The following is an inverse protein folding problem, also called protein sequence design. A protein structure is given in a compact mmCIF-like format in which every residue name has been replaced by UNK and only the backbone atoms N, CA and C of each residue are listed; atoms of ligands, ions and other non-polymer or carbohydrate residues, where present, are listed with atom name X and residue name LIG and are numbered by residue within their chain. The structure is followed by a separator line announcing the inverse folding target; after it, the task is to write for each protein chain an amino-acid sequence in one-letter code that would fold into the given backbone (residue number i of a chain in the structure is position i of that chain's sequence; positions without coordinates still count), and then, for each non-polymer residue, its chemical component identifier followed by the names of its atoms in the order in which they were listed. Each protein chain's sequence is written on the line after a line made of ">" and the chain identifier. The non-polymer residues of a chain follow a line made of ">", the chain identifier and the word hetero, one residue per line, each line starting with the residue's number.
data_IF_342307816731
#
_entry.id   IF_342307816731
#
_cell.length_a   1.000
_cell.length_b   1.000
_cell.length_c   1.000
_cell.angle_alpha   90.00
_cell.angle_beta   90.00
_cell.angle_gamma   90.00
#
_symmetry.space_group_name_H-M   'P 1'
#
loop_
_entity.id
_entity.type
_entity.pdbx_description
1 polymer ?
#
# COMPACT_ATOMS: atom_id res chain seq x y z
N UNK A 1 -1.47 13.71 23.81
CA UNK A 1 -2.73 12.72 24.53
C UNK A 1 -4.23 13.45 24.32
N UNK A 2 -4.83 14.09 24.30
CA UNK A 2 -6.36 14.37 24.21
C UNK A 2 -6.87 13.93 23.49
N UNK A 3 -6.03 15.41 21.95
CA UNK A 3 -6.37 15.24 20.40
C UNK A 3 -5.97 13.45 20.03
N UNK A 4 -5.18 12.63 20.72
CA UNK A 4 -4.80 11.57 20.39
C UNK A 4 -5.66 10.18 20.31
N UNK A 5 -6.41 10.38 21.51
CA UNK A 5 -7.42 9.61 22.15
C UNK A 5 -8.86 9.62 20.87
N UNK A 6 -8.71 11.30 20.55
CA UNK A 6 -9.84 12.05 20.17
C UNK A 6 -9.83 11.54 18.65
N UNK A 7 -8.78 11.55 17.77
CA UNK A 7 -8.75 11.26 16.47
C UNK A 7 -8.67 9.93 16.60
N UNK A 8 -8.12 9.17 17.42
CA UNK A 8 -8.32 7.59 17.69
C UNK A 8 -9.88 7.16 17.49
N UNK A 9 -11.06 7.73 18.54
CA UNK A 9 -12.50 7.29 18.75
C UNK A 9 -12.92 8.21 17.15
N UNK A 10 -12.54 9.24 16.49
CA UNK A 10 -12.96 9.71 15.35
C UNK A 10 -12.76 8.22 14.20
N UNK A 11 -11.79 7.65 13.92
CA UNK A 11 -11.36 7.16 13.44
C UNK A 11 -12.02 5.48 13.30
N UNK A 12 -12.70 5.62 14.52
CA UNK A 12 -13.44 4.04 14.36
C UNK A 12 -14.81 4.53 14.68
N UNK A 13 -15.59 5.51 14.54
CA UNK A 13 -16.78 5.79 14.14
C UNK A 13 -16.71 6.41 12.85
N UNK A 14 -15.81 6.56 12.42
CA UNK A 14 -15.84 6.73 11.04
C UNK A 14 -15.64 5.32 9.84
N UNK A 15 -14.97 4.52 10.60
CA UNK A 15 -15.17 3.47 9.88
C UNK A 15 -16.63 3.01 10.26
N UNK A 16 -17.40 2.89 11.20
CA UNK A 16 -18.54 2.36 12.19
C UNK A 16 -19.73 3.35 11.12
N UNK A 17 -19.65 4.22 10.64
CA UNK A 17 -20.85 5.01 10.48
C UNK A 17 -20.73 5.30 9.37
N UNK A 18 -19.33 5.82 8.62
CA UNK A 18 -19.10 6.42 7.44
C UNK A 18 -19.10 5.00 6.28
N UNK A 19 -17.96 4.50 6.87
CA UNK A 19 -17.70 3.16 5.96
C UNK A 19 -18.82 2.18 6.16
N UNK A 20 -20.28 2.10 7.08
CA UNK A 20 -21.17 1.33 6.62
C UNK A 20 -22.20 2.20 5.32
N UNK A 21 -22.37 3.34 5.54
CA UNK A 21 -23.12 4.38 4.48
C UNK A 21 -22.33 4.21 3.17
N UNK A 22 -20.91 4.29 3.15
CA UNK A 22 -20.11 4.25 1.97
C UNK A 22 -20.45 2.60 1.31
N UNK A 23 -20.33 1.74 1.88
CA UNK A 23 -20.77 0.10 1.89
C UNK A 23 -22.26 0.31 1.03
N UNK A 24 -22.81 1.02 2.05
CA UNK A 24 -24.58 0.65 1.62
C UNK A 24 -24.65 1.43 0.10
N UNK A 25 -23.73 2.61 -0.55
CA UNK A 25 -23.99 3.06 -1.39
C UNK A 25 -23.71 2.68 -2.63
N UNK A 26 -22.18 1.93 -2.30
CA UNK A 26 -21.03 1.66 -3.31
C UNK A 26 -20.80 -0.10 -3.18
N UNK A 27 -21.44 -0.56 -2.37
CA UNK A 27 -21.48 -2.09 -2.06
C UNK A 27 -21.05 -3.41 -3.47
N UNK A 28 -21.47 -4.27 -3.12
CA UNK A 28 -21.17 -5.77 -3.64
C UNK A 28 -22.18 -5.62 -4.11
N UNK A 29 -22.65 -5.59 -5.54
CA UNK A 29 -23.70 -5.88 -6.78
C UNK A 29 -24.14 -7.45 -6.56
N UNK A 30 -23.38 -8.28 -5.63
CA UNK A 30 -23.94 -10.18 -5.72
C UNK A 30 -22.93 -10.58 -7.13
N UNK A 31 -22.51 -9.44 -7.66
CA UNK A 31 -22.23 -10.76 -8.68
C UNK A 31 -20.50 -11.70 -8.25
N UNK A 32 -20.14 -12.45 -8.76
CA UNK A 32 -19.59 -13.52 -8.53
C UNK A 32 -18.34 -12.74 -8.79
N UNK A 33 -17.08 -12.64 -7.76
CA UNK A 33 -16.13 -11.99 -7.73
C UNK A 33 -15.24 -12.51 -9.16
N UNK A 34 -14.07 -11.87 -9.46
CA UNK A 34 -13.39 -12.15 -10.36
C UNK A 34 -11.98 -13.17 -10.66
N UNK A 35 -11.95 -13.10 -9.15
CA UNK A 35 -11.20 -14.15 -8.92
C UNK A 35 -11.93 -15.83 -8.57
N UNK A 36 -13.19 -15.77 -8.10
CA UNK A 36 -13.91 -17.28 -8.46
C UNK A 36 -14.35 -17.64 -9.98
N UNK A 37 -14.45 -16.59 -10.84
CA UNK A 37 -15.11 -16.65 -12.19
C UNK A 37 -14.00 -16.89 -12.76
N UNK A 38 -12.75 -15.87 -12.80
CA UNK A 38 -11.95 -15.95 -13.73
C UNK A 38 -10.17 -16.82 -13.42
N UNK A 39 -10.86 -17.23 -12.09
CA UNK A 39 -9.87 -18.60 -11.65
C UNK A 39 -8.60 -19.10 -12.28
N UNK A 40 -7.88 -18.96 -12.30
CA UNK A 40 -6.74 -19.11 -13.39
C UNK A 40 -5.44 -19.92 -12.72
N UNK A 41 -5.20 -19.58 -11.13
CA UNK A 41 -4.17 -19.83 -10.62
C UNK A 41 -3.09 -19.32 -10.04
N UNK A 42 -3.28 -17.98 -11.06
CA UNK A 42 -1.57 -17.47 -10.80
C UNK A 42 -2.35 -16.01 -11.03
N UNK A 43 -2.92 -15.34 -11.76
CA UNK A 43 -3.27 -13.90 -11.80
C UNK A 43 -5.05 -13.37 -11.05
N UNK A 44 -5.72 -14.52 -11.20
CA UNK A 44 -6.69 -14.73 -10.50
C UNK A 44 -6.92 -16.02 -9.62
N UNK A 45 -6.75 -15.59 -8.25
CA UNK A 45 -6.63 -17.00 -7.37
C UNK A 45 -7.33 -16.19 -5.95
N UNK A 46 -8.49 -17.24 -5.58
CA UNK A 46 -9.68 -16.91 -4.26
C UNK A 46 -8.79 -17.35 -3.01
N UNK A 47 -8.63 -15.89 -2.60
CA UNK A 47 -7.73 -15.46 -1.23
C UNK A 47 -8.51 -15.40 0.43
N UNK A 48 -8.22 -16.42 1.14
CA UNK A 48 -8.71 -15.90 2.40
C UNK A 48 -8.46 -14.64 2.95
N UNK A 49 -9.57 -13.87 3.78
CA UNK A 49 -9.10 -12.39 3.82
C UNK A 49 -8.17 -12.25 4.40
N UNK A 50 -7.41 -13.03 5.59
CA UNK A 50 -6.52 -12.73 6.62
C UNK A 50 -5.20 -12.55 5.64
N UNK A 51 -5.25 -13.49 4.72
CA UNK A 51 -3.97 -13.22 3.82
C UNK A 51 -3.55 -11.83 2.68
N UNK A 52 -5.34 -11.72 2.28
CA UNK A 52 -5.35 -10.32 1.20
C UNK A 52 -5.07 -9.39 2.19
N UNK A 53 -5.64 -9.04 2.91
CA UNK A 53 -5.18 -8.13 4.18
C UNK A 53 -3.88 -7.86 4.63
N UNK A 54 -3.20 -8.85 4.75
CA UNK A 54 -1.91 -9.11 4.95
C UNK A 54 -0.53 -8.63 3.56
N UNK A 55 -1.24 -8.93 2.86
CA UNK A 55 -0.87 -8.53 1.50
C UNK A 55 -0.49 -7.02 1.62
N UNK A 56 -2.60 -6.59 1.59
CA UNK A 56 -2.56 -5.01 1.40
C UNK A 56 -1.52 -4.26 2.78
N UNK A 57 -1.93 -4.64 3.40
CA UNK A 57 -0.88 -4.05 4.92
C UNK A 57 0.82 -4.21 4.55
N UNK A 58 1.39 -5.22 4.05
CA UNK A 58 2.65 -5.13 3.76
C UNK A 58 2.43 -3.89 2.30
N UNK A 59 1.44 -3.82 1.37
CA UNK A 59 2.31 -2.85 0.36
C UNK A 59 1.73 -1.68 0.44
N UNK A 60 1.22 -1.38 1.72
CA UNK A 60 1.03 0.31 2.42
C UNK A 60 2.38 0.39 3.39
N UNK A 61 2.73 -0.89 4.10
CA UNK A 61 3.80 -0.63 5.38
C UNK A 61 5.06 -0.33 4.55
N UNK A 62 5.36 0.84 4.19
CA UNK A 62 6.54 1.55 3.65
C UNK A 62 7.22 2.32 4.20
N UNK A 63 8.02 3.34 3.94
CA UNK A 63 8.75 4.39 4.71
C UNK A 63 7.75 5.69 4.64
N UNK A 64 6.66 5.70 3.71
CA UNK A 64 5.70 6.41 3.62
C UNK A 64 5.01 6.65 5.10
N UNK A 65 4.45 5.77 5.46
CA UNK A 65 3.39 6.00 6.75
C UNK A 65 4.45 6.42 8.03
N UNK A 66 5.74 6.00 8.27
CA UNK A 66 6.51 6.07 9.00
C UNK A 66 7.55 7.63 9.09
N UNK A 67 8.35 7.95 7.35
CA UNK A 67 8.39 9.29 7.46
C UNK A 67 7.10 10.32 7.59
N UNK A 68 5.97 10.48 6.79
CA UNK A 68 4.73 10.88 6.62
C UNK A 68 4.46 11.37 8.17
N UNK A 69 4.00 10.02 9.39
CA UNK A 69 3.93 10.23 10.76
C UNK A 69 4.83 10.76 11.23
N UNK A 70 5.99 10.73 10.83
CA UNK A 70 6.89 11.63 11.88
C UNK A 70 7.26 13.18 11.30
N UNK A 71 7.06 13.01 9.93
CA UNK A 71 6.80 14.60 9.33
C UNK A 71 5.69 15.00 10.27
N UNK A 72 4.60 14.78 9.73
CA UNK A 72 3.52 15.33 9.97
C UNK A 72 3.12 15.51 11.80
N UNK A 73 4.11 14.66 12.25
CA UNK A 73 3.83 15.17 13.82
C UNK A 73 4.74 16.36 14.03
N UNK A 74 5.61 16.99 13.22
CA UNK A 74 6.36 18.12 13.28
C UNK A 74 5.66 19.49 13.42
N UNK A 75 4.39 19.11 12.70
CA UNK A 75 3.26 20.26 12.26
C UNK A 75 2.00 20.24 13.88
N UNK A 76 2.68 19.59 15.11
CA UNK A 76 2.00 19.46 16.20
C UNK A 76 0.32 18.92 15.66
N UNK A 77 -0.66 19.00 16.89
CA UNK A 77 -1.99 18.38 16.78
C UNK A 77 -2.66 18.71 15.63
N UNK A 78 -2.52 19.81 14.98
CA UNK A 78 -3.17 19.59 13.27
C UNK A 78 -2.72 19.03 12.40
N UNK A 79 -1.59 18.21 12.53
CA UNK A 79 -1.64 16.97 11.93
C UNK A 79 -2.99 15.85 12.13
N UNK A 80 -3.18 15.53 13.12
CA UNK A 80 -4.18 14.82 13.50
C UNK A 80 -5.38 14.89 12.87
N UNK A 81 -5.79 16.03 13.46
CA UNK A 81 -6.78 16.70 12.09
C UNK A 81 -7.21 16.19 10.35
N UNK A 82 -6.00 16.39 10.14
CA UNK A 82 -5.44 16.29 8.81
C UNK A 82 -5.72 14.68 8.57
N UNK A 83 -4.83 14.11 9.11
CA UNK A 83 -4.86 12.42 8.85
C UNK A 83 -6.76 11.78 9.64
N UNK A 84 -6.82 12.34 10.18
CA UNK A 84 -8.25 11.87 10.60
C UNK A 84 -9.70 12.04 10.05
N UNK A 85 -9.41 13.17 9.00
CA UNK A 85 -10.47 14.06 7.95
C UNK A 85 -10.21 13.16 6.81
N UNK A 86 -9.17 13.29 6.69
CA UNK A 86 -7.98 13.07 5.27
C UNK A 86 -8.47 11.24 4.83
N UNK A 87 -8.20 10.28 6.07
CA UNK A 87 -8.49 9.31 6.35
C UNK A 87 -10.04 8.77 5.90
N UNK A 88 -10.88 9.26 6.89
CA UNK A 88 -11.91 8.96 6.73
C UNK A 88 -13.20 9.61 5.67
N UNK A 89 -12.45 10.68 5.36
CA UNK A 89 -13.55 11.13 4.01
C UNK A 89 -13.07 10.96 2.78
N UNK A 90 -11.51 11.22 2.46
CA UNK A 90 -11.02 10.96 1.10
C UNK A 90 -10.09 9.69 1.33
N UNK A 91 -9.18 9.21 1.76
CA UNK A 91 -8.50 7.97 1.48
C UNK A 91 -9.07 6.85 1.67
N UNK A 92 -10.21 6.20 2.86
CA UNK A 92 -10.39 5.14 2.80
C UNK A 92 -11.52 5.19 1.83
N UNK A 93 -12.02 6.48 1.60
CA UNK A 93 -13.48 6.19 0.42
C UNK A 93 -12.99 5.67 -0.98
N UNK A 94 -11.52 6.66 -1.38
CA UNK A 94 -10.84 6.62 -2.74
C UNK A 94 -10.59 5.22 -2.72
N UNK A 95 -9.84 4.61 -1.73
CA UNK A 95 -9.16 2.82 -1.89
C UNK A 95 -10.78 2.03 -1.92
N UNK A 96 -11.21 2.42 -1.32
CA UNK A 96 -12.90 1.20 -1.60
C UNK A 96 -13.37 1.66 -2.80
N UNK A 97 -13.87 2.63 -3.53
CA UNK A 97 -14.21 3.34 -4.68
C UNK A 97 -13.58 3.03 -5.72
N UNK A 98 -12.48 2.69 -5.45
CA UNK A 98 -11.41 2.29 -6.93
C UNK A 98 -11.38 0.46 -6.30
N UNK A 99 -11.25 -0.09 -5.72
CA UNK A 99 -11.45 -1.21 -5.41
C UNK A 99 -12.52 -1.63 -6.17
N UNK A 100 -13.68 -1.32 -5.82
CA UNK A 100 -15.01 -1.75 -6.38
C UNK A 100 -15.18 -1.17 -7.73
N UNK A 101 -14.67 -0.19 -8.02
CA UNK A 101 -14.60 -0.54 -9.74
C UNK A 101 -14.17 -1.25 -10.33
N UNK A 102 -12.33 -1.74 -9.95
CA UNK A 102 -12.18 -3.08 -10.42
C UNK A 102 -12.27 -3.84 -10.21
N UNK A 103 -13.09 -4.19 -9.43
CA UNK A 103 -13.85 -5.61 -9.01
C UNK A 103 -14.87 -5.96 -9.97
N UNK A 104 -15.55 -4.95 -10.42
CA UNK A 104 -16.52 -4.55 -11.10
C UNK A 104 -16.46 -4.65 -13.21
N UNK A 105 -14.94 -4.35 -13.29
CA UNK A 105 -14.39 -4.34 -14.26
C UNK A 105 -13.41 -5.38 -14.57
N UNK A 106 -13.41 -6.94 -14.00
CA UNK A 106 -12.43 -8.06 -14.21
C UNK A 106 -11.06 -7.28 -13.51
N UNK A 107 -10.67 -6.80 -12.43
CA UNK A 107 -9.59 -6.48 -11.87
C UNK A 107 -9.01 -5.58 -12.72
N UNK A 108 -9.92 -4.77 -13.63
CA UNK A 108 -8.89 -3.89 -14.26
C UNK A 108 -8.02 -2.83 -13.40
N UNK A 109 -6.90 -2.78 -13.96
CA UNK A 109 -6.23 -1.55 -13.20
C UNK A 109 -7.26 0.08 -13.82
N UNK A 110 -6.89 0.95 -13.11
CA UNK A 110 -7.54 2.26 -12.94
C UNK A 110 -7.41 2.71 -14.43
N UNK A 111 -5.99 3.03 -14.60
CA UNK A 111 -6.01 3.38 -15.99
C UNK A 111 -6.77 2.60 -17.35
N UNK A 112 -6.82 1.81 -17.25
CA UNK A 112 -7.67 0.54 -18.00
C UNK A 112 -9.04 1.07 -17.64
N UNK A 113 -9.57 1.43 -16.73
CA UNK A 113 -10.97 1.80 -16.72
C UNK A 113 -11.04 3.01 -17.06
N UNK A 114 -10.26 4.19 -17.06
CA UNK A 114 -10.51 5.66 -17.20
C UNK A 114 -10.61 5.69 -18.41
N UNK A 115 -9.49 4.95 -19.70
CA UNK A 115 -9.76 4.27 -20.87
C UNK A 115 -11.52 4.15 -21.43
N UNK A 116 -11.84 3.00 -20.84
CA UNK A 116 -13.12 2.73 -21.18
C UNK A 116 -14.43 4.09 -21.49
N UNK A 117 -13.93 4.51 -20.48
CA UNK A 117 -14.92 5.38 -20.31
C UNK A 117 -14.67 6.90 -21.06
N UNK A 118 -13.19 6.92 -20.72
CA UNK A 118 -12.86 8.53 -21.28
C UNK A 118 -12.19 8.62 -22.87
N UNK A 119 -11.90 7.38 -22.91
CA UNK A 119 -11.05 7.33 -24.30
C UNK A 119 -9.57 6.80 -23.99
N UNK A 120 -9.04 6.47 -25.59
CA UNK A 120 -8.14 6.22 -25.34
C UNK A 120 -6.61 7.01 -25.26
N UNK A 121 -6.79 8.25 -25.46
CA UNK A 121 -6.19 9.68 -25.36
C UNK A 121 -5.70 9.59 -23.72
N UNK A 122 -6.91 9.25 -22.94
CA UNK A 122 -6.83 9.94 -21.70
C UNK A 122 -6.01 8.26 -21.11
N UNK A 123 -6.31 7.02 -21.59
CA UNK A 123 -5.62 5.43 -21.47
C UNK A 123 -4.39 5.88 -21.23
N UNK A 124 -4.11 6.35 -22.41
CA UNK A 124 -2.36 6.60 -22.83
C UNK A 124 -1.95 7.87 -21.88
N UNK A 125 -2.35 8.61 -21.78
CA UNK A 125 -2.01 9.57 -20.53
C UNK A 125 -1.93 9.02 -19.03
N UNK A 126 -2.55 8.45 -18.88
CA UNK A 126 -2.66 7.83 -17.34
C UNK A 126 -1.99 6.88 -17.17
N UNK A 127 -1.65 5.93 -18.40
CA UNK A 127 -0.09 4.56 -18.63
C UNK A 127 0.61 5.82 -18.42
N UNK A 128 0.81 6.09 -19.19
CA UNK A 128 2.36 7.09 -18.82
C UNK A 128 2.64 7.72 -17.75
N UNK A 129 1.52 8.11 -16.57
CA UNK A 129 1.56 9.10 -15.39
C UNK A 129 1.94 7.84 -14.28
N UNK A 130 1.21 6.49 -14.44
CA UNK A 130 1.20 5.51 -13.69
C UNK A 130 2.47 5.03 -13.73
N UNK A 131 3.34 4.64 -14.57
CA UNK A 131 4.61 4.49 -15.48
C UNK A 131 5.78 5.01 -14.79
N UNK A 132 5.54 6.72 -14.69
CA UNK A 132 6.43 8.04 -13.97
C UNK A 132 6.69 7.55 -12.72
N UNK A 133 4.80 7.08 -11.57
CA UNK A 133 4.77 7.04 -10.43
C UNK A 133 5.61 5.89 -9.95
N UNK A 134 5.24 4.96 -10.33
CA UNK A 134 6.03 3.18 -10.34
C UNK A 134 7.22 3.25 -10.22
N UNK A 135 8.21 4.01 -11.41
CA UNK A 135 9.25 4.29 -11.12
C UNK A 135 10.22 5.28 -9.92
N UNK A 136 8.91 6.29 -9.64
CA UNK A 136 9.47 7.08 -8.71
C UNK A 136 9.22 6.10 -7.35
N UNK A 137 8.18 5.48 -7.25
CA UNK A 137 7.76 5.24 -5.60
C UNK A 137 9.32 3.22 -5.95
N UNK A 138 9.78 3.08 -7.09
CA UNK A 138 10.40 1.80 -7.03
C UNK A 138 12.09 2.45 -6.33
N UNK A 139 12.79 4.06 -7.03
CA UNK A 139 13.71 5.44 -6.69
C UNK A 139 13.40 5.23 -5.14
N UNK A 140 12.30 5.50 -4.64
CA UNK A 140 11.88 6.04 -3.19
C UNK A 140 12.31 4.90 -2.25
N UNK A 141 11.63 3.48 -2.75
CA UNK A 141 12.10 2.35 -1.51
C UNK A 141 13.19 1.73 -2.11
N UNK A 142 13.93 2.10 -2.77
CA UNK A 142 15.48 1.73 -2.70
C UNK A 142 16.47 2.61 -2.00
N UNK A 143 16.05 4.13 -2.54
CA UNK A 143 17.17 5.03 -1.71
C UNK A 143 16.84 5.19 -0.31
N UNK A 144 15.57 5.37 0.05
CA UNK A 144 15.14 5.20 1.70
C UNK A 144 15.79 4.81 2.85
N UNK A 145 15.97 2.89 2.55
CA UNK A 145 16.66 1.86 3.38
C UNK A 145 17.91 2.27 3.31
N UNK A 146 18.62 2.41 1.72
CA UNK A 146 19.62 2.82 1.88
C UNK A 146 20.63 3.64 2.60
N UNK A 147 19.65 4.63 2.34
CA UNK A 147 20.27 6.21 3.43
C UNK A 147 19.73 5.45 4.73
N UNK A 148 19.15 5.39 5.33
CA UNK A 148 18.90 4.60 7.04
C UNK A 148 20.11 3.87 7.15
N UNK A 149 20.44 2.98 6.48
CA UNK A 149 21.71 1.69 6.23
C UNK A 149 22.74 2.32 6.55
N UNK A 150 23.42 3.69 5.67
CA UNK A 150 24.45 4.73 5.20
C UNK A 150 24.17 5.32 6.69
N UNK A 151 23.16 5.61 7.59
CA UNK A 151 23.61 6.21 8.66
C UNK A 151 24.46 4.94 9.87
N UNK A 152 23.43 3.64 9.73
CA UNK A 152 23.84 2.78 11.19
C UNK A 152 25.19 2.60 10.56
N UNK A 153 25.98 2.59 9.56
CA UNK A 153 27.00 2.02 8.76
C UNK A 153 28.21 2.90 8.91
N UNK A 154 29.45 2.38 8.56
CA UNK A 154 31.29 3.28 8.83
C UNK A 154 30.93 4.30 7.17
N UNK A 155 31.28 5.18 6.95
CA UNK A 155 31.42 6.08 6.36
C UNK A 155 31.85 5.93 4.98
N UNK A 156 32.75 4.57 5.14
CA UNK A 156 32.90 4.11 3.87
C UNK A 156 32.04 3.15 3.25
N UNK A 157 29.85 2.84 3.69
CA UNK A 157 29.51 2.38 2.88
C UNK A 157 28.40 3.72 3.13
N UNK A 158 28.59 4.43 1.40
CA UNK A 158 27.83 5.47 1.37
C UNK A 158 26.48 4.60 1.05
N UNK A 159 25.42 6.07 0.70
CA UNK A 159 23.83 5.13 0.19
C UNK A 159 24.36 5.17 -1.10
N UNK A 160 25.03 5.06 -2.17
CA UNK A 160 25.49 4.51 -3.36
C UNK A 160 25.87 2.91 -3.40
N UNK A 161 26.57 2.78 -2.62
CA UNK A 161 27.15 1.35 -2.24
C UNK A 161 25.93 0.72 -1.51
N UNK A 162 24.93 1.05 -0.60
CA UNK A 162 24.31 0.13 -0.16
C UNK A 162 22.96 0.30 -1.01
N UNK A 163 22.29 1.41 -1.93
CA UNK A 163 21.57 0.99 -3.44
C UNK A 163 22.16 0.09 -4.25
N UNK A 164 23.78 0.11 -5.05
CA UNK A 164 24.05 -0.93 -5.30
C UNK A 164 23.71 -2.61 -4.74
N UNK A 165 24.14 -2.52 -3.73
CA UNK A 165 23.52 -3.69 -2.98
C UNK A 165 22.41 -3.88 -2.89
N UNK A 166 21.04 -3.16 -2.71
CA UNK A 166 19.74 -3.69 -2.60
C UNK A 166 19.24 -3.62 -3.81
N UNK A 167 19.99 -3.28 -5.17
CA UNK A 167 19.38 -3.38 -6.62
C UNK A 167 20.10 -5.21 -6.77
N UNK A 168 21.44 -5.50 -6.39
CA UNK A 168 21.69 -6.77 -6.71
C UNK A 168 20.84 -7.44 -5.83
N UNK A 169 20.31 -7.53 -4.39
CA UNK A 169 19.25 -8.32 -4.28
C UNK A 169 18.23 -8.41 -4.75
N UNK A 170 17.97 -7.06 -5.48
CA UNK A 170 16.23 -7.28 -5.42
C UNK A 170 16.46 -8.23 -7.36
N UNK A 171 17.79 -7.88 -7.94
CA UNK A 171 18.16 -8.59 -9.22
C UNK A 171 18.32 -9.94 -9.04
N UNK A 172 18.78 -10.61 -7.51
CA UNK A 172 19.21 -12.16 -7.52
C UNK A 172 17.83 -12.80 -6.62
N UNK A 173 17.12 -11.81 -6.34
CA UNK A 173 15.72 -11.94 -6.35
C UNK A 173 14.50 -12.26 -6.75
N UNK A 174 14.50 -11.35 -8.29
CA UNK A 174 13.64 -12.30 -9.21
C UNK A 174 14.30 -13.73 -9.93
N UNK A 175 15.63 -13.35 -9.97
CA UNK A 175 16.19 -14.41 -10.66
C UNK A 175 15.97 -16.23 -9.80
N UNK A 176 16.03 -15.89 -8.29
CA UNK A 176 16.12 -17.02 -7.63
C UNK A 176 14.84 -17.06 -6.74
N UNK A 177 14.06 -18.43 -6.71
CA UNK A 177 12.95 -18.37 -6.01
C UNK A 177 13.07 -18.02 -4.33
N UNK A 178 13.72 -16.73 -3.77
CA UNK A 178 14.03 -17.27 -2.67
C UNK A 178 13.02 -16.90 -1.72
N UNK A 179 11.85 -16.86 -2.41
CA UNK A 179 10.15 -17.02 -1.46
C UNK A 179 10.40 -18.58 -0.89
N UNK A 180 10.82 -19.62 -1.66
CA UNK A 180 11.21 -20.77 -1.18
C UNK A 180 12.61 -20.94 -0.19
N UNK A 181 13.69 -20.04 -0.17
CA UNK A 181 14.85 -20.18 0.84
C UNK A 181 14.23 -19.25 2.00
N UNK A 182 13.80 -17.97 1.68
CA UNK A 182 13.74 -17.11 2.69
C UNK A 182 12.31 -17.17 3.50
N UNK A 183 10.71 -18.00 2.77
CA UNK A 183 9.56 -17.85 3.39
C UNK A 183 9.47 -18.34 4.40
N UNK A 184 10.19 -19.81 5.01
CA UNK A 184 10.42 -19.89 6.71
C UNK A 184 10.57 -18.80 7.14
N UNK A 185 11.32 -17.70 6.91
CA UNK A 185 11.87 -16.57 8.25
C UNK A 185 10.77 -15.90 7.55
N UNK A 186 10.12 -15.13 7.09
CA UNK A 186 9.52 -14.23 6.60
C UNK A 186 8.33 -13.98 8.04
N UNK A 187 7.64 -15.35 8.44
CA UNK A 187 6.95 -14.96 9.91
C UNK A 187 8.00 -14.36 10.76
N UNK A 188 8.85 -14.82 11.01
CA UNK A 188 9.80 -13.95 11.89
C UNK A 188 9.71 -12.60 11.73
N UNK A 189 9.89 -11.65 10.21
CA UNK A 189 10.14 -10.66 10.43
C UNK A 189 8.86 -10.09 10.77
N UNK A 190 7.91 -10.26 10.35
CA UNK A 190 6.67 -10.13 10.27
C UNK A 190 5.81 -9.63 11.82
N UNK A 191 6.64 -11.02 12.92
CA UNK A 191 6.43 -10.80 14.25
C UNK A 191 6.79 -9.86 14.85
N UNK A 192 8.36 -9.75 14.37
CA UNK A 192 9.46 -8.38 14.88
C UNK A 192 8.94 -7.41 14.63
N UNK A 193 8.53 -6.96 13.21
CA UNK A 193 7.91 -5.61 13.19
C UNK A 193 6.32 -5.98 13.77
N UNK A 194 5.51 -6.26 14.25
CA UNK A 194 4.26 -6.32 15.11
C UNK A 194 5.10 -6.13 16.27
N UNK A 195 5.73 -6.43 17.21
CA UNK A 195 6.73 -6.82 18.21
C UNK A 195 7.58 -4.84 18.31
N UNK A 196 8.29 -4.54 17.60
CA UNK A 196 8.53 -3.58 17.36
C UNK A 196 7.29 -2.03 17.26
N UNK A 197 6.21 -2.62 16.79
CA UNK A 197 5.14 -1.72 16.88
C UNK A 197 4.47 -1.32 18.01
N UNK A 198 4.76 -2.37 19.12
CA UNK A 198 3.92 -2.44 20.24
C UNK A 198 4.70 -1.93 21.57
N UNK A 199 5.69 -2.02 21.34
CA UNK A 199 7.22 -1.71 22.25
C UNK A 199 7.55 -0.45 21.95
#
# INVERSE_FOLDING_TARGET
>A
MVTFFAALVALVLGYVFYGAFVERVWGDDGRELPAYRLNDGVDFVPMGWQKSFLIQFLNIAGLGPIFGAISGALWGPAAFLWIVFGSIFAGAVHDYLSGMLSVRHDGASISEIVGNYLGNGFRQLMRIFTVVLLILVGVVFMVGPAALLATLTPESLTVGVWVGIILAYYFLATLLPIDKLIGRVYPLFGFLLLFMAVT
#
